data_IF_487603094146
#
_entry.id   IF_487603094146
#
_cell.length_a   1.000
_cell.length_b   1.000
_cell.length_c   1.000
_cell.angle_alpha   90.00
_cell.angle_beta   90.00
_cell.angle_gamma   90.00
#
_symmetry.space_group_name_H-M   'P 1'
#
loop_
_entity.id
_entity.type
_entity.pdbx_description
1 polymer ?
#
# COMPACT_ATOMS: atom_id res chain seq x y z
N UNK A 1 35.88 25.23 8.63
CA UNK A 1 34.79 25.12 9.19
C UNK A 1 33.60 25.31 7.83
N UNK A 2 33.89 24.75 6.68
CA UNK A 2 33.13 23.09 6.52
C UNK A 2 33.62 22.73 5.35
N UNK A 3 34.41 22.11 5.67
CA UNK A 3 34.98 21.00 4.53
C UNK A 3 34.72 19.64 5.14
N UNK A 4 33.90 18.57 5.05
CA UNK A 4 34.12 17.33 5.63
C UNK A 4 33.09 16.63 5.27
N UNK A 5 32.59 16.33 3.51
CA UNK A 5 31.18 16.00 2.81
C UNK A 5 31.46 15.19 1.75
N UNK A 6 32.61 14.69 1.54
CA UNK A 6 33.23 14.46 0.10
C UNK A 6 33.28 13.14 -0.19
N UNK A 7 33.75 12.20 0.99
CA UNK A 7 34.32 11.21 1.40
C UNK A 7 32.93 10.19 1.68
N UNK A 8 32.08 9.50 1.11
CA UNK A 8 31.30 8.61 1.40
C UNK A 8 30.51 7.75 0.29
N UNK A 9 31.10 7.94 -1.47
CA UNK A 9 30.60 7.23 -1.99
C UNK A 9 32.14 6.23 -3.12
N UNK A 10 32.37 5.31 -2.10
CA UNK A 10 33.08 3.97 -2.30
C UNK A 10 32.36 2.63 -2.32
N UNK A 11 30.95 2.81 -2.07
CA UNK A 11 30.25 1.45 -2.15
C UNK A 11 30.41 0.41 -3.30
N UNK A 12 31.25 -0.92 -2.57
CA UNK A 12 31.26 -1.48 -3.47
C UNK A 12 30.19 -2.54 -2.52
N UNK A 13 29.15 -3.21 -3.47
CA UNK A 13 28.13 -3.78 -3.41
C UNK A 13 28.04 -4.80 -1.88
N UNK A 14 27.27 -4.52 -0.87
CA UNK A 14 27.53 -5.00 0.76
C UNK A 14 27.40 -6.55 0.27
N UNK A 15 28.23 -7.00 0.60
CA UNK A 15 28.51 -8.42 1.19
C UNK A 15 27.58 -8.79 2.25
N UNK A 16 26.64 -9.90 2.49
CA UNK A 16 25.65 -10.21 3.06
C UNK A 16 26.22 -10.71 4.10
N UNK A 17 26.29 -10.06 5.42
CA UNK A 17 26.78 -10.71 6.50
C UNK A 17 25.63 -11.02 7.29
N UNK A 18 25.64 -12.60 7.66
CA UNK A 18 24.58 -13.06 8.42
C UNK A 18 24.13 -12.18 9.69
N UNK A 19 23.14 -11.78 9.16
CA UNK A 19 21.69 -11.63 10.34
C UNK A 19 21.67 -12.30 11.16
N UNK A 20 21.49 -12.01 12.59
CA UNK A 20 20.67 -12.51 13.62
C UNK A 20 19.49 -13.10 13.44
N UNK A 21 19.26 -14.60 12.95
CA UNK A 21 17.63 -15.04 12.78
C UNK A 21 16.69 -14.55 13.87
N UNK A 22 16.32 -13.16 13.65
CA UNK A 22 15.04 -12.89 14.76
C UNK A 22 14.09 -13.67 13.49
N UNK A 23 13.81 -15.01 14.67
CA UNK A 23 12.64 -15.75 13.74
C UNK A 23 11.60 -14.67 13.76
N UNK A 24 11.18 -14.47 12.55
CA UNK A 24 9.56 -13.66 12.21
C UNK A 24 8.79 -15.06 12.39
N UNK A 25 8.29 -14.83 13.42
CA UNK A 25 6.64 -15.74 13.46
C UNK A 25 5.76 -15.36 12.16
N UNK A 26 5.66 -16.69 11.12
CA UNK A 26 4.95 -16.37 10.37
C UNK A 26 3.53 -16.69 10.58
N UNK A 27 2.44 -15.55 10.77
CA UNK A 27 1.01 -15.39 11.13
C UNK A 27 0.56 -15.96 9.70
N UNK A 28 -0.37 -17.20 10.53
CA UNK A 28 -1.40 -17.62 9.30
C UNK A 28 -2.73 -16.58 9.28
N UNK A 29 -3.34 -16.38 7.78
CA UNK A 29 -4.30 -15.57 8.01
C UNK A 29 -5.85 -15.95 9.03
N UNK A 30 -5.77 -17.28 9.23
CA UNK A 30 -6.35 -18.25 9.92
C UNK A 30 -6.25 -17.34 11.52
N UNK A 31 -5.35 -17.13 11.67
CA UNK A 31 -4.90 -16.56 13.28
C UNK A 31 -4.99 -14.78 13.51
N UNK A 32 -5.45 -14.23 12.43
CA UNK A 32 -5.34 -12.93 12.54
C UNK A 32 -6.50 -12.58 12.76
N UNK A 33 -6.45 -11.57 13.97
CA UNK A 33 -7.27 -11.33 14.98
C UNK A 33 -7.34 -9.63 15.19
N UNK A 34 -8.64 -9.11 14.97
CA UNK A 34 -8.46 -7.22 15.23
C UNK A 34 -7.56 -6.69 15.78
N UNK A 35 -6.55 -5.68 15.82
CA UNK A 35 -6.01 -5.17 17.45
C UNK A 35 -5.29 -5.84 17.61
N UNK A 36 -4.51 -7.13 17.41
CA UNK A 36 -3.53 -8.03 17.90
C UNK A 36 -2.61 -8.51 18.38
N UNK A 37 -2.00 -7.90 16.26
CA UNK A 37 -0.80 -8.24 15.95
C UNK A 37 0.03 -6.72 15.55
N UNK A 38 1.25 -6.75 15.71
CA UNK A 38 2.70 -5.90 15.29
C UNK A 38 2.33 -5.47 13.68
N UNK A 39 2.54 -4.10 13.68
CA UNK A 39 2.23 -3.52 12.16
C UNK A 39 2.73 -4.27 11.05
N UNK A 40 4.77 -4.94 11.80
CA UNK A 40 5.43 -5.63 10.81
C UNK A 40 4.81 -7.01 10.67
N UNK A 41 4.23 -7.72 11.54
CA UNK A 41 3.65 -8.91 11.36
C UNK A 41 2.45 -8.77 10.47
N UNK A 42 1.89 -8.15 10.51
CA UNK A 42 0.03 -7.72 9.68
C UNK A 42 0.95 -7.49 7.77
N UNK A 43 1.70 -6.81 7.73
CA UNK A 43 2.47 -6.12 6.34
C UNK A 43 2.70 -7.75 5.94
N UNK A 44 3.95 -8.51 6.67
CA UNK A 44 4.36 -9.45 6.26
C UNK A 44 3.56 -10.39 5.44
N UNK A 45 2.50 -10.66 6.27
CA UNK A 45 0.81 -11.13 5.57
C UNK A 45 0.47 -11.01 4.09
N UNK A 46 0.75 -9.09 4.31
CA UNK A 46 0.71 -8.83 2.74
C UNK A 46 1.31 -9.20 1.82
N UNK A 47 2.76 -9.02 2.30
CA UNK A 47 3.92 -9.26 1.33
C UNK A 47 3.80 -10.84 0.91
N UNK A 48 3.13 -12.19 1.83
CA UNK A 48 3.56 -12.96 1.62
C UNK A 48 2.27 -13.84 0.55
N UNK A 49 1.24 -12.94 0.60
CA UNK A 49 0.08 -12.86 0.07
C UNK A 49 0.48 -12.51 -1.49
N UNK A 50 1.17 -11.11 -1.85
CA UNK A 50 1.10 -10.70 -2.94
C UNK A 50 2.50 -11.34 -3.69
N UNK A 51 3.50 -12.10 -3.03
CA UNK A 51 4.49 -13.01 -3.71
C UNK A 51 4.25 -13.90 -4.16
N UNK A 52 3.12 -15.03 -3.85
CA UNK A 52 2.73 -15.62 -4.21
C UNK A 52 2.49 -15.85 -5.54
N UNK A 53 2.79 -17.07 -6.41
CA UNK A 53 2.98 -17.66 -7.96
C UNK A 53 2.15 -18.77 -7.74
N UNK A 54 1.57 -19.41 -8.82
CA UNK A 54 1.44 -20.90 -9.03
C UNK A 54 2.42 -21.56 -8.86
N UNK A 55 2.44 -22.32 -8.51
CA UNK A 55 1.47 -23.33 -7.79
C UNK A 55 0.65 -22.94 -6.36
N UNK A 56 1.94 -22.23 -5.48
CA UNK A 56 1.53 -21.58 -4.26
C UNK A 56 0.13 -20.79 -3.97
N UNK A 57 -0.44 -20.52 -5.19
CA UNK A 57 -2.04 -19.55 -5.09
C UNK A 57 -2.69 -20.46 -4.08
N UNK A 58 -3.49 -19.14 -3.47
CA UNK A 58 -4.42 -20.45 -2.72
C UNK A 58 -5.76 -20.55 -3.49
N UNK A 59 -6.54 -21.15 -2.57
CA UNK A 59 -7.65 -21.74 -3.89
C UNK A 59 -8.64 -20.18 -4.33
N UNK A 60 -9.11 -19.67 -3.56
CA UNK A 60 -8.91 -18.06 -3.27
C UNK A 60 -8.47 -16.72 -4.51
N UNK A 61 -7.03 -16.45 -4.49
CA UNK A 61 -6.09 -16.38 -5.46
C UNK A 61 -6.63 -17.06 -6.65
N UNK A 62 -6.33 -18.06 -6.82
CA UNK A 62 -6.74 -18.74 -8.14
C UNK A 62 -8.24 -18.30 -8.33
N UNK A 63 -8.91 -18.27 -7.99
CA UNK A 63 -10.48 -18.11 -8.31
C UNK A 63 -10.83 -16.39 -8.66
N UNK A 64 -9.73 -15.75 -8.15
CA UNK A 64 -9.75 -14.30 -8.41
C UNK A 64 -8.91 -13.81 -9.82
N UNK A 65 -8.07 -14.36 -9.42
CA UNK A 65 -6.95 -14.31 -10.92
C UNK A 65 -7.99 -14.74 -12.16
N UNK A 66 -8.58 -16.31 -12.28
CA UNK A 66 -9.26 -16.38 -13.32
C UNK A 66 -10.42 -15.58 -13.19
N UNK A 67 -10.97 -14.57 -12.39
CA UNK A 67 -12.09 -14.21 -12.48
C UNK A 67 -11.25 -12.67 -13.33
N UNK A 68 -10.16 -12.16 -13.42
CA UNK A 68 -9.80 -11.35 -13.62
C UNK A 68 -9.60 -11.34 -14.95
N UNK A 69 -8.62 -12.62 -15.31
CA UNK A 69 -8.52 -12.68 -16.71
C UNK A 69 -9.24 -13.33 -17.73
N UNK A 70 -10.41 -13.62 -17.40
CA UNK A 70 -11.69 -13.73 -18.29
C UNK A 70 -12.29 -12.75 -19.06
N UNK A 71 -11.50 -11.26 -17.98
CA UNK A 71 -12.11 -10.48 -18.66
C UNK A 71 -13.45 -9.54 -18.79
N UNK A 72 -14.48 -10.61 -17.37
CA UNK A 72 -15.34 -10.28 -16.71
C UNK A 72 -14.93 -8.77 -16.06
N UNK A 73 -14.02 -8.52 -15.21
CA UNK A 73 -14.25 -7.48 -14.38
C UNK A 73 -13.69 -6.03 -15.63
N UNK A 74 -12.92 -6.55 -16.77
CA UNK A 74 -12.93 -5.07 -17.93
C UNK A 74 -14.30 -5.25 -18.26
N UNK A 75 -15.48 -6.32 -18.54
CA UNK A 75 -16.59 -6.22 -19.39
C UNK A 75 -17.30 -5.09 -18.06
N UNK A 76 -16.81 -4.85 -16.84
CA UNK A 76 -17.42 -4.05 -15.92
C UNK A 76 -17.33 -2.31 -16.11
N UNK A 77 -16.43 -2.65 -16.14
CA UNK A 77 -15.90 -1.30 -16.82
C UNK A 77 -16.23 -0.69 -17.69
N UNK A 78 -16.71 -1.48 -19.62
CA UNK A 78 -16.96 -0.55 -20.38
C UNK A 78 -18.65 -0.78 -20.70
N UNK A 79 -19.08 -0.95 -19.60
CA UNK A 79 -20.91 -1.16 -19.59
C UNK A 79 -21.46 -0.16 -19.41
N UNK A 80 -21.44 0.60 -18.47
CA UNK A 80 -21.66 1.86 -17.91
C UNK A 80 -20.63 3.46 -17.53
N UNK A 81 -21.25 3.96 -18.15
CA UNK A 81 -20.19 5.38 -18.06
C UNK A 81 -20.53 6.10 -16.93
N UNK A 82 -21.56 5.29 -15.97
CA UNK A 82 -21.93 6.02 -14.64
C UNK A 82 -21.89 5.11 -13.67
N UNK A 83 -21.57 4.05 -13.80
CA UNK A 83 -21.02 3.17 -12.59
C UNK A 83 -19.69 2.83 -11.96
N UNK A 84 -19.01 3.65 -11.59
CA UNK A 84 -17.59 3.85 -11.09
C UNK A 84 -17.66 3.25 -9.74
N UNK A 85 -18.83 3.40 -9.59
CA UNK A 85 -18.89 2.37 -7.92
C UNK A 85 -19.36 1.06 -8.22
N UNK A 86 -19.78 0.60 -9.09
CA UNK A 86 -19.82 -1.33 -9.05
C UNK A 86 -18.04 -1.34 -9.48
N UNK A 87 -17.68 -0.62 -10.61
CA UNK A 87 -16.22 -0.88 -10.91
C UNK A 87 -15.22 -1.05 -9.50
N UNK A 88 -15.25 -0.04 -8.51
CA UNK A 88 -14.71 0.46 -7.34
C UNK A 88 -14.68 -1.08 -6.37
N UNK A 89 -15.83 -1.39 -6.31
CA UNK A 89 -16.54 -2.48 -5.57
C UNK A 89 -15.67 -3.81 -5.82
N UNK A 90 -16.28 -3.90 -7.54
CA UNK A 90 -15.55 -4.94 -7.83
C UNK A 90 -14.08 -5.50 -7.86
N UNK A 91 -13.22 -4.30 -8.36
CA UNK A 91 -11.99 -4.28 -7.51
C UNK A 91 -11.53 -4.62 -6.27
N UNK A 92 -12.33 -3.92 -5.42
CA UNK A 92 -12.39 -3.61 -3.85
C UNK A 92 -12.38 -6.16 -3.81
N UNK A 93 -13.16 -6.04 -4.11
CA UNK A 93 -13.29 -7.60 -3.83
C UNK A 93 -12.09 -8.29 -4.61
N UNK A 94 -11.93 -8.04 -5.76
CA UNK A 94 -10.79 -8.59 -5.60
C UNK A 94 -9.66 -8.99 -5.21
N UNK A 95 -9.08 -7.75 -4.75
CA UNK A 95 -7.66 -7.06 -4.19
C UNK A 95 -8.06 -7.54 -2.72
N UNK A 96 -9.17 -7.70 -2.26
CA UNK A 96 -9.50 -8.10 -0.95
C UNK A 96 -9.07 -9.87 -1.04
N UNK A 97 -9.58 -10.09 -2.22
CA UNK A 97 -9.34 -11.69 -2.23
C UNK A 97 -8.00 -11.92 -2.75
N UNK A 98 -7.46 -11.25 -3.64
CA UNK A 98 -6.22 -11.41 -3.88
C UNK A 98 -4.56 -11.36 -2.84
N UNK A 99 -4.65 -9.90 -2.07
CA UNK A 99 -3.99 -9.66 -1.00
C UNK A 99 -4.32 -9.52 0.44
N UNK A 100 -5.25 -9.40 1.00
CA UNK A 100 -6.06 -9.56 2.44
C UNK A 100 -6.39 -10.82 3.05
N UNK A 101 -6.68 -11.72 1.88
CA UNK A 101 -7.51 -13.05 1.42
C UNK A 101 -9.24 -12.93 2.16
N UNK A 102 -9.85 -12.06 1.76
CA UNK A 102 -10.88 -11.59 2.19
C UNK A 102 -11.20 -11.50 3.50
N UNK A 103 -10.67 -10.36 4.02
CA UNK A 103 -10.50 -9.83 5.47
C UNK A 103 -11.09 -8.74 5.58
N UNK A 104 -11.31 -8.20 4.47
CA UNK A 104 -11.42 -6.47 4.31
C UNK A 104 -13.31 -6.73 4.33
N UNK A 105 -13.45 -7.23 3.53
CA UNK A 105 -15.34 -7.30 3.07
C UNK A 105 -16.02 -7.98 4.14
N UNK A 106 -15.55 -9.11 4.90
CA UNK A 106 -15.64 -9.17 6.50
C UNK A 106 -15.88 -7.94 7.36
N UNK A 107 -14.75 -7.70 7.14
CA UNK A 107 -14.69 -6.36 8.28
C UNK A 107 -15.50 -4.71 8.06
N UNK A 108 -16.73 -5.02 7.74
CA UNK A 108 -17.35 -4.15 7.33
C UNK A 108 -16.60 -2.52 6.56
N UNK A 109 -16.36 -2.68 5.51
CA UNK A 109 -15.67 -1.56 4.69
C UNK A 109 -16.38 -1.12 3.89
N UNK A 110 -16.66 0.01 3.53
CA UNK A 110 -17.63 0.97 2.59
C UNK A 110 -16.24 1.41 1.52
N UNK A 111 -16.82 1.54 0.80
CA UNK A 111 -16.07 2.26 -0.63
C UNK A 111 -17.17 3.25 -0.97
N UNK A 112 -16.57 4.68 -0.96
CA UNK A 112 -17.24 5.38 -1.94
C UNK A 112 -16.45 6.61 -3.01
N UNK A 113 -16.97 6.56 -3.87
CA UNK A 113 -16.54 7.48 -4.50
C UNK A 113 -17.45 8.62 -4.80
N UNK A 114 -16.39 9.80 -4.41
CA UNK A 114 -17.11 10.96 -3.82
C UNK A 114 -16.72 12.20 -5.70
N UNK A 115 -17.86 12.91 -5.38
CA UNK A 115 -17.98 13.98 -6.66
C UNK A 115 -16.83 15.48 -5.78
N UNK A 116 -16.02 14.86 -4.88
CA UNK A 116 -14.95 16.00 -4.79
C UNK A 116 -14.15 15.79 -5.11
N UNK A 117 -12.64 16.83 -6.09
CA UNK A 117 -11.76 17.01 -6.73
C UNK A 117 -10.56 16.72 -6.45
N UNK A 118 -9.73 16.23 -6.44
CA UNK A 118 -8.45 15.92 -6.02
C UNK A 118 -7.23 17.37 -5.80
N UNK A 119 -7.46 18.25 -6.91
CA UNK A 119 -7.26 19.45 -6.94
C UNK A 119 -7.65 20.26 -6.03
N UNK A 120 -8.77 20.01 -5.69
CA UNK A 120 -9.11 20.84 -4.32
C UNK A 120 -9.06 20.55 -2.98
N UNK A 121 -9.12 18.88 -2.76
CA UNK A 121 -8.43 18.86 -1.52
C UNK A 121 -7.18 18.33 -0.93
N UNK A 122 -6.17 18.23 -2.37
CA UNK A 122 -5.24 18.29 -2.45
C UNK A 122 -4.18 16.71 -1.87
N UNK A 123 -5.52 15.61 -2.15
CA UNK A 123 -5.03 14.33 -1.49
C UNK A 123 -6.32 13.76 -2.81
N UNK A 124 -5.55 12.57 -2.72
CA UNK A 124 -5.97 11.41 -3.63
C UNK A 124 -7.14 10.93 -3.33
N UNK A 125 -7.17 10.20 -1.96
CA UNK A 125 -8.23 9.50 -1.07
C UNK A 125 -7.71 9.69 0.24
N UNK A 126 -9.35 9.13 0.76
CA UNK A 126 -8.56 9.11 2.06
C UNK A 126 -9.54 7.87 2.94
N UNK A 127 -8.99 7.45 3.94
CA UNK A 127 -9.80 6.54 4.84
C UNK A 127 -9.76 6.86 6.13
N UNK A 128 -11.00 6.27 6.80
CA UNK A 128 -11.46 6.36 8.79
C UNK A 128 -11.32 4.98 8.79
N UNK A 129 -11.20 4.56 10.04
CA UNK A 129 -11.13 3.14 10.81
C UNK A 129 -11.86 3.95 11.81
N UNK A 130 -12.76 3.12 12.14
CA UNK A 130 -13.55 3.57 13.57
C UNK A 130 -14.13 2.36 14.82
N UNK A 131 -13.65 2.23 15.45
CA UNK A 131 -13.55 1.37 16.45
C UNK A 131 -14.87 1.58 17.26
N UNK A 132 -16.41 0.63 17.33
CA UNK A 132 -17.05 0.78 18.00
C UNK A 132 -17.56 -0.21 19.19
N UNK A 133 -17.39 -0.22 20.54
CA UNK A 133 -17.38 -1.50 21.89
C UNK A 133 -19.23 -1.09 21.24
N UNK A 134 -19.79 -2.63 21.57
CA UNK A 134 -21.01 -3.11 21.54
C UNK A 134 -20.96 -4.15 21.67
N UNK A 135 -21.76 -4.61 23.19
CA UNK A 135 -21.94 -5.43 24.43
C UNK A 135 -21.02 -5.70 24.08
N UNK A 136 -19.86 -5.24 24.67
CA UNK A 136 -18.55 -6.03 25.25
C UNK A 136 -17.84 -6.32 23.45
N UNK A 137 -18.30 -6.38 22.59
CA UNK A 137 -17.47 -6.58 21.58
C UNK A 137 -17.07 -5.46 20.57
N UNK A 138 -15.65 -5.88 20.47
CA UNK A 138 -15.20 -4.13 19.94
C UNK A 138 -15.46 -4.82 18.10
N UNK A 139 -16.09 -3.53 17.25
CA UNK A 139 -16.66 -4.03 15.73
C UNK A 139 -15.74 -3.17 15.44
N UNK A 140 -14.65 -3.01 14.78
CA UNK A 140 -14.20 -2.08 13.65
C UNK A 140 -14.66 -2.08 12.04
N UNK A 141 -14.90 -0.86 11.79
CA UNK A 141 -15.48 -0.47 10.74
C UNK A 141 -14.38 0.44 9.76
N UNK A 142 -13.80 0.18 8.42
CA UNK A 142 -13.46 1.83 7.73
C UNK A 142 -13.98 1.68 6.58
N UNK A 143 -14.54 3.41 6.28
CA UNK A 143 -15.00 3.80 5.06
C UNK A 143 -13.70 4.39 4.26
N UNK A 144 -13.26 3.97 2.75
CA UNK A 144 -12.44 4.18 2.28
C UNK A 144 -13.74 5.26 0.95
N UNK A 145 -12.36 6.85 0.86
CA UNK A 145 -13.11 7.86 -0.08
C UNK A 145 -12.10 7.81 -1.14
N UNK A 146 -12.59 7.60 -2.53
CA UNK A 146 -11.87 8.18 -3.49
C UNK A 146 -12.59 8.93 -4.04
N UNK A 147 -11.47 10.21 -4.86
CA UNK A 147 -11.43 11.39 -4.44
C UNK A 147 -11.68 11.65 -6.26
N UNK A 148 -12.14 12.24 -6.99
CA UNK A 148 -12.36 12.26 -9.01
C UNK A 148 -10.62 13.05 -9.01
N UNK A 149 -10.58 12.35 -10.06
CA UNK A 149 -9.41 13.59 -10.82
C UNK A 149 -9.66 13.59 -11.98
N UNK A 150 -10.48 14.70 -11.96
CA UNK A 150 -10.95 15.02 -13.81
C UNK A 150 -9.83 15.86 -14.32
N UNK A 151 -8.44 16.29 -13.28
CA UNK A 151 -7.17 16.36 -14.04
C UNK A 151 -6.86 15.84 -15.14
N UNK A 152 -7.17 14.17 -15.12
CA UNK A 152 -6.51 13.47 -15.59
C UNK A 152 -7.25 13.57 -16.74
N UNK A 153 -6.83 13.25 -17.99
CA UNK A 153 -7.83 13.46 -19.35
C UNK A 153 -8.18 11.85 -19.78
N UNK A 154 -7.44 11.03 -20.01
CA UNK A 154 -7.28 10.12 -20.57
C UNK A 154 -8.07 8.73 -19.24
N UNK A 155 -9.27 8.20 -19.68
CA UNK A 155 -10.18 7.36 -18.44
C UNK A 155 -9.42 6.57 -18.21
N UNK A 156 -8.84 5.83 -18.59
CA UNK A 156 -7.88 4.40 -19.03
C UNK A 156 -7.66 5.04 -17.10
N UNK A 157 -6.18 6.06 -17.79
CA UNK A 157 -4.97 6.78 -16.94
C UNK A 157 -6.03 7.37 -15.22
N UNK A 158 -7.39 7.53 -15.42
CA UNK A 158 -7.89 8.17 -14.49
C UNK A 158 -8.49 6.90 -13.53
N UNK A 159 -9.08 5.91 -14.43
CA UNK A 159 -9.16 4.52 -13.76
C UNK A 159 -8.16 3.85 -12.73
N UNK A 160 -7.04 3.75 -13.77
CA UNK A 160 -5.75 3.16 -13.08
C UNK A 160 -5.33 4.18 -11.59
N UNK A 161 -5.59 5.46 -11.80
CA UNK A 161 -5.36 6.42 -10.59
C UNK A 161 -6.42 6.44 -9.26
N UNK A 162 -7.41 5.96 -9.84
CA UNK A 162 -8.81 6.14 -8.65
C UNK A 162 -8.24 4.20 -7.92
N UNK A 163 -8.03 3.59 -9.10
CA UNK A 163 -7.81 2.14 -8.59
C UNK A 163 -6.49 1.96 -7.55
N UNK A 164 -5.59 2.84 -7.80
CA UNK A 164 -4.11 2.75 -6.83
C UNK A 164 -4.52 3.64 -5.87
N UNK A 165 -5.32 4.72 -5.62
CA UNK A 165 -5.79 5.34 -4.90
C UNK A 165 -6.60 3.79 -3.85
N UNK A 166 -7.26 3.06 -4.59
CA UNK A 166 -8.22 2.52 -3.84
C UNK A 166 -7.75 1.42 -2.52
N UNK A 167 -6.51 0.40 -3.43
CA UNK A 167 -5.33 0.00 -3.01
C UNK A 167 -4.63 0.39 -2.05
N UNK A 168 -4.36 1.64 -2.12
CA UNK A 168 -3.68 2.54 -1.29
C UNK A 168 -4.53 2.59 0.05
N UNK A 169 -5.68 3.19 0.19
CA UNK A 169 -6.47 2.91 1.29
C UNK A 169 -6.77 1.84 1.85
N UNK A 170 -7.32 0.54 0.73
CA UNK A 170 -7.28 -0.67 1.25
C UNK A 170 -6.13 -1.18 2.82
N UNK A 171 -5.16 -0.68 2.09
CA UNK A 171 -3.67 -1.14 2.71
C UNK A 171 -3.77 -0.74 4.05
N UNK A 172 -4.14 0.62 3.94
CA UNK A 172 -4.13 1.90 5.15
C UNK A 172 -5.51 0.64 6.21
N UNK A 173 -6.50 0.67 5.84
CA UNK A 173 -7.64 -0.06 6.31
C UNK A 173 -7.02 -1.00 7.11
N UNK A 174 -6.50 -2.15 6.49
CA UNK A 174 -5.88 -3.91 6.99
C UNK A 174 -5.16 -3.08 8.02
N UNK A 175 -3.70 -2.76 8.07
CA UNK A 175 -2.88 -1.97 8.94
C UNK A 175 -3.59 -1.57 10.19
N UNK A 176 -4.66 -0.64 10.24
CA UNK A 176 -5.57 -0.31 11.38
C UNK A 176 -6.15 -0.88 11.90
N UNK A 177 -6.98 -1.54 10.67
CA UNK A 177 -7.68 -2.99 11.94
C UNK A 177 -7.45 -4.27 12.25
N UNK A 178 -5.91 -4.19 12.10
CA UNK A 178 -5.72 -5.62 12.43
C UNK A 178 -3.95 -5.47 13.70
N UNK A 179 -3.68 -4.11 13.31
CA UNK A 179 -2.90 -3.52 14.42
C UNK A 179 -2.82 -3.34 15.53
N UNK A 180 -2.38 -3.87 16.66
CA UNK A 180 -2.53 -3.48 17.98
C UNK A 180 -2.53 -2.13 18.18
N UNK A 181 -2.83 -1.15 18.81
CA UNK A 181 -2.66 0.57 18.94
C UNK A 181 -2.05 0.72 19.80
N UNK A 182 -2.25 -0.56 20.66
CA UNK A 182 -0.72 0.31 21.93
C UNK A 182 0.33 1.03 21.68
N UNK A 183 1.33 1.59 22.55
CA UNK A 183 2.31 1.86 22.05
C UNK A 183 3.30 0.30 21.70
N UNK A 184 3.69 -0.26 22.66
CA UNK A 184 4.38 -1.09 22.09
C UNK A 184 4.28 -1.95 20.92
N UNK A 185 2.82 -2.24 20.66
CA UNK A 185 2.29 -2.81 19.45
C UNK A 185 2.66 -1.83 18.13
N UNK A 186 3.08 -0.09 18.34
CA UNK A 186 2.77 0.51 17.13
C UNK A 186 4.32 0.50 16.69
N UNK A 187 5.48 -0.13 17.46
CA UNK A 187 6.74 -0.27 16.86
C UNK A 187 6.55 -0.51 15.45
N UNK A 188 7.46 0.05 14.80
CA UNK A 188 7.40 0.31 13.10
C UNK A 188 6.75 0.80 12.21
N UNK A 189 5.39 1.01 12.96
CA UNK A 189 4.23 1.60 12.14
C UNK A 189 4.32 3.31 12.07
N UNK A 190 5.32 3.65 13.57
CA UNK A 190 5.38 5.40 13.64
C UNK A 190 6.73 5.56 13.55
N UNK A 191 7.46 4.95 12.80
CA UNK A 191 9.42 4.73 12.76
C UNK A 191 9.60 6.00 11.35
N UNK A 192 8.85 5.75 10.73
CA UNK A 192 8.70 7.31 9.39
C UNK A 192 8.16 7.76 9.47
N UNK A 193 7.39 7.65 9.86
CA UNK A 193 5.84 9.16 10.20
C UNK A 193 4.59 8.38 10.76
N UNK A 194 3.68 9.17 10.91
CA UNK A 194 2.43 8.44 11.48
C UNK A 194 1.43 7.50 10.76
N UNK A 195 1.48 7.74 9.89
CA UNK A 195 0.33 7.24 8.55
C UNK A 195 1.57 6.02 7.41
N UNK A 196 2.35 6.07 7.66
CA UNK A 196 2.98 5.34 6.13
C UNK A 196 4.69 4.85 6.71
N UNK A 197 4.45 4.35 7.92
CA UNK A 197 5.50 3.68 8.39
C UNK A 197 6.33 2.45 8.37
N UNK A 198 7.32 2.35 8.17
CA UNK A 198 7.89 0.78 7.37
C UNK A 198 7.17 -0.15 7.40
N UNK A 199 6.29 -0.78 8.07
CA UNK A 199 5.33 -1.92 7.14
C UNK A 199 4.37 -1.34 6.47
N UNK A 200 3.94 -0.25 6.28
CA UNK A 200 2.99 0.34 5.32
C UNK A 200 3.75 0.49 4.26
N UNK A 201 5.28 1.00 3.78
CA UNK A 201 6.35 1.11 2.77
C UNK A 201 6.39 -0.60 2.76
N UNK A 202 6.80 -1.78 2.81
CA UNK A 202 6.88 -2.91 2.96
C UNK A 202 6.01 -3.53 2.34
N UNK A 203 4.60 -3.75 2.72
CA UNK A 203 3.54 -3.94 2.26
C UNK A 203 3.40 -3.43 0.97
N UNK A 204 3.31 -2.08 0.84
CA UNK A 204 2.95 -1.20 -0.78
C UNK A 204 3.79 -1.62 -1.39
N UNK A 205 5.09 -2.02 -1.35
CA UNK A 205 6.14 -2.45 -2.42
C UNK A 205 6.09 -3.73 -2.92
N UNK A 206 5.42 -4.71 -1.93
CA UNK A 206 4.75 -5.97 -2.57
C UNK A 206 3.93 -5.62 -3.42
N UNK A 207 2.81 -4.66 -2.84
CA UNK A 207 1.84 -4.75 -4.00
C UNK A 207 2.26 -4.50 -5.00
N UNK A 208 2.91 -3.35 -5.34
CA UNK A 208 3.44 -2.63 -6.48
C UNK A 208 4.09 -3.72 -7.22
N UNK A 209 5.17 -4.28 -6.51
CA UNK A 209 5.20 -5.48 -7.71
C UNK A 209 4.67 -6.54 -8.09
N UNK A 210 3.80 -6.79 -7.50
CA UNK A 210 3.44 -7.90 -7.71
C UNK A 210 1.58 -7.22 -9.13
N UNK A 211 1.38 -6.50 -8.64
CA UNK A 211 0.35 -5.53 -9.62
C UNK A 211 1.02 -5.38 -10.68
N UNK A 212 2.02 -4.65 -10.68
CA UNK A 212 2.47 -4.23 -12.06
C UNK A 212 3.21 -5.52 -12.76
N UNK A 213 3.51 -6.11 -12.07
CA UNK A 213 4.63 -7.66 -12.65
C UNK A 213 3.53 -8.25 -14.21
N UNK A 214 4.13 -7.86 -15.38
CA UNK A 214 3.31 -8.16 -16.82
C UNK A 214 3.24 -9.61 -16.92
N UNK A 215 3.69 -10.69 -16.07
CA UNK A 215 3.29 -12.30 -16.35
C UNK A 215 2.53 -12.13 -15.17
N UNK A 216 1.93 -11.63 -14.02
CA UNK A 216 0.86 -11.65 -12.94
C UNK A 216 -0.67 -11.05 -13.64
N UNK A 217 -0.34 -9.81 -13.06
CA UNK A 217 -1.75 -8.79 -12.97
C UNK A 217 -1.36 -7.91 -14.39
N UNK A 218 0.14 -7.14 -14.73
CA UNK A 218 0.12 -6.15 -15.35
C UNK A 218 -1.10 -5.24 -15.27
N UNK A 219 -1.20 -4.87 -14.48
CA UNK A 219 -1.37 -3.31 -13.66
C UNK A 219 -1.13 -2.72 -13.14
N UNK A 220 -0.82 -1.41 -14.06
CA UNK A 220 0.28 -0.34 -13.90
C UNK A 220 -0.30 0.61 -12.70
N UNK A 221 -0.30 0.49 -11.47
CA UNK A 221 -0.69 0.62 -10.74
C UNK A 221 0.34 0.87 -9.53
N UNK A 222 0.48 2.57 -8.46
CA UNK A 222 1.39 2.99 -7.99
C UNK A 222 0.76 3.66 -6.93
N UNK A 223 1.20 3.24 -5.96
CA UNK A 223 0.31 3.73 -4.65
C UNK A 223 1.05 4.54 -3.81
N UNK A 224 2.07 5.56 -4.70
CA UNK A 224 2.02 6.40 -4.30
C UNK A 224 3.24 6.79 -3.19
N UNK A 225 3.92 5.50 -3.21
CA UNK A 225 4.85 5.72 -1.81
C UNK A 225 6.10 6.67 -1.38
N UNK A 226 6.52 6.83 -2.75
CA UNK A 226 7.82 7.51 -2.83
C UNK A 226 7.09 9.20 -2.47
N UNK A 227 5.89 9.74 -2.80
CA UNK A 227 5.54 10.79 -2.37
C UNK A 227 5.13 10.74 -1.07
N UNK A 228 4.32 9.94 -0.65
CA UNK A 228 4.29 9.73 0.61
C UNK A 228 5.34 9.67 1.99
N UNK A 229 6.31 8.81 1.52
CA UNK A 229 7.78 8.87 2.38
C UNK A 229 8.14 10.23 2.01
N UNK A 230 8.21 11.24 1.39
CA UNK A 230 9.07 12.38 1.41
C UNK A 230 7.98 13.19 2.21
N UNK A 231 6.52 13.28 1.88
CA UNK A 231 5.91 14.16 3.27
C UNK A 231 5.77 13.71 4.49
N UNK A 232 6.05 12.41 4.83
CA UNK A 232 6.46 11.86 6.26
C UNK A 232 7.73 12.48 6.62
N UNK A 233 8.65 12.20 5.94
CA UNK A 233 9.86 12.94 5.93
C UNK A 233 9.96 14.17 6.35
N UNK A 234 9.58 15.36 5.57
CA UNK A 234 9.51 16.74 5.77
C UNK A 234 8.63 16.92 7.16
N UNK A 235 7.63 16.40 7.45
CA UNK A 235 7.18 16.30 8.77
C UNK A 235 7.77 15.85 9.86
N UNK A 236 8.21 14.43 9.59
CA UNK A 236 8.62 13.96 11.29
C UNK A 236 10.13 14.41 11.12
N UNK A 237 11.02 14.28 10.32
CA UNK A 237 12.19 13.78 9.72
C UNK A 237 13.25 13.60 10.48
N UNK A 238 13.24 12.21 10.91
CA UNK A 238 14.46 11.61 11.24
C UNK A 238 14.49 9.90 10.79
N UNK A 239 15.23 10.22 9.15
CA UNK A 239 15.28 8.69 8.78
C UNK A 239 16.79 7.99 8.85
N UNK A 240 17.11 7.63 8.95
CA UNK A 240 18.42 7.04 7.89
C UNK A 240 18.56 6.51 6.62
N UNK A 241 18.95 7.53 5.61
CA UNK A 241 18.83 6.98 4.43
C UNK A 241 19.22 5.44 4.05
N UNK A 242 20.09 4.56 4.81
CA UNK A 242 20.43 3.13 4.43
C UNK A 242 19.11 2.25 3.89
N UNK A 243 18.01 2.92 4.26
CA UNK A 243 16.80 1.73 4.11
C UNK A 243 16.03 2.02 3.23
N UNK A 244 16.34 3.00 2.13
CA UNK A 244 15.84 3.40 0.93
C UNK A 244 16.17 2.37 -0.07
N UNK A 245 16.75 1.79 -0.36
CA UNK A 245 17.15 0.98 -1.18
C UNK A 245 16.32 -0.41 -0.96
N UNK A 246 15.63 -1.05 0.33
CA UNK A 246 14.92 -1.96 0.81
C UNK A 246 13.51 -1.84 0.00
N UNK A 247 13.41 -0.51 -0.43
CA UNK A 247 11.95 -0.40 -1.08
C UNK A 247 11.98 -0.27 -2.32
N UNK A 248 13.48 -0.45 -3.25
CA UNK A 248 13.39 -0.13 -4.64
C UNK A 248 13.78 1.16 -4.70
N UNK A 249 13.80 2.13 -4.07
CA UNK A 249 14.10 3.47 -4.12
C UNK A 249 15.54 3.45 -4.31
N UNK A 250 15.47 4.35 -5.73
CA UNK A 250 16.54 4.95 -6.37
C UNK A 250 17.46 6.22 -5.42
N UNK A 251 18.42 6.99 -5.86
CA UNK A 251 19.21 8.38 -5.28
C UNK A 251 18.70 9.01 -6.24
N UNK A 252 18.07 8.71 -7.49
CA UNK A 252 17.42 9.03 -8.41
C UNK A 252 15.99 9.85 -8.20
N UNK A 253 15.42 9.23 -7.25
CA UNK A 253 13.79 9.06 -7.46
C UNK A 253 13.78 9.60 -5.94
N UNK A 254 14.85 9.58 -4.72
CA UNK A 254 14.61 10.47 -3.80
C UNK A 254 16.20 11.10 -3.77
N UNK A 255 15.87 12.01 -3.33
CA UNK A 255 17.05 13.30 -2.98
C UNK A 255 17.08 13.90 -1.67
N UNK A 256 18.11 13.48 -1.04
CA UNK A 256 18.24 14.55 0.16
C UNK A 256 19.27 15.66 0.09
N UNK A 257 18.92 16.98 -0.21
CA UNK A 257 19.29 18.28 -0.33
C UNK A 257 19.57 19.47 0.02
N UNK A 258 19.94 20.29 0.54
CA UNK A 258 19.61 21.29 1.69
C UNK A 258 19.09 21.06 3.09
N UNK A 259 19.11 20.16 3.33
CA UNK A 259 18.58 19.38 4.75
C UNK A 259 17.30 19.15 4.76
N UNK A 260 16.53 18.82 3.23
CA UNK A 260 15.44 18.68 2.80
C UNK A 260 15.33 16.94 2.02
N UNK A 261 14.34 16.59 2.21
CA UNK A 261 13.89 15.28 1.16
C UNK A 261 12.85 16.25 -0.15
N UNK A 262 13.17 15.41 -0.69
CA UNK A 262 12.79 15.95 -2.22
C UNK A 262 12.56 14.43 -3.49
N UNK A 263 11.33 14.61 -4.20
CA UNK A 263 10.91 13.71 -5.21
C UNK A 263 11.97 14.35 -6.56
N UNK A 264 12.91 13.18 -6.85
CA UNK A 264 13.61 13.38 -7.92
C UNK A 264 12.53 13.40 -9.43
N UNK A 265 13.27 14.08 -10.42
CA UNK A 265 12.22 13.98 -11.62
C UNK A 265 12.28 12.45 -11.99
N UNK A 266 11.11 11.58 -11.85
CA UNK A 266 11.13 10.38 -12.63
C UNK A 266 11.67 10.65 -14.15
N UNK A 267 12.56 10.00 -14.35
CA UNK A 267 12.81 9.56 -16.21
C UNK A 267 11.43 9.28 -16.51
N UNK A 268 10.44 10.22 -17.52
CA UNK A 268 9.38 10.05 -17.96
C UNK A 268 8.89 9.23 -19.45
N UNK A 269 10.37 7.96 -19.38
CA UNK A 269 10.47 7.54 -20.33
C UNK A 269 10.55 5.78 -20.05
N UNK A 270 10.13 4.90 -19.79
CA UNK A 270 9.98 3.76 -20.18
C UNK A 270 8.85 3.32 -20.94
#
# INVERSE_FOLDING_TARGET
MFESLKEVFSMGAPSHTSSSSTGHHHISISSLSKGQHSASDVAMMVIEYASRREPDLSLRQRKALAWYRSGELSKTLSTRRDNDKIVFNAYFHFFDDMFFGSLLKKGRISVYLTKKETRILKVAGESSTYCRKTQGRTKTSCIIWVHRATHIKDNRDQGLFGLSTLLHEMLRCFLDSYTCLTPSCRDGLSQLGKEHGFAWQDAAYALEKAVNDPTYLNLPLMLERSFELVSELKKWGKFPVKDLGRWGFTNKELKFQHGRWDIGKRDSKE
#
